data_IF_957882653911
#
_entry.id   IF_957882653911
#
_cell.length_a   1.000
_cell.length_b   1.000
_cell.length_c   1.000
_cell.angle_alpha   90.00
_cell.angle_beta   90.00
_cell.angle_gamma   90.00
#
_symmetry.space_group_name_H-M   'P 1'
#
loop_
_entity.id
_entity.type
_entity.pdbx_description
1 polymer ?
#
# COMPACT_ATOMS: atom_id res chain seq x y z
N UNK A 1 -19.35 10.65 11.16
CA UNK A 1 -18.60 9.89 10.70
C UNK A 1 -18.03 9.05 11.70
N UNK A 2 -17.76 7.99 11.59
CA UNK A 2 -16.70 7.32 11.91
C UNK A 2 -15.80 6.33 11.16
N UNK A 3 -14.56 6.51 10.48
CA UNK A 3 -13.88 6.00 10.05
C UNK A 3 -12.46 6.05 10.17
N UNK A 4 -11.92 5.93 11.26
CA UNK A 4 -10.40 5.43 11.63
C UNK A 4 -10.99 4.69 12.84
N UNK A 5 -10.05 3.80 13.25
CA UNK A 5 -9.64 3.04 14.44
C UNK A 5 -10.30 3.11 15.86
N UNK A 6 -10.56 4.39 16.13
CA UNK A 6 -11.05 4.66 17.64
C UNK A 6 -12.16 4.28 18.28
N UNK A 7 -11.62 3.37 19.53
CA UNK A 7 -12.76 3.25 19.76
C UNK A 7 -13.35 3.62 20.90
N UNK A 8 -14.69 3.87 21.22
CA UNK A 8 -15.31 4.91 22.30
C UNK A 8 -17.05 4.82 21.72
N UNK A 9 -17.66 5.51 22.75
CA UNK A 9 -18.80 6.52 22.16
C UNK A 9 -18.93 8.00 21.81
N UNK A 10 -17.88 8.48 22.11
CA UNK A 10 -17.79 10.10 21.97
C UNK A 10 -16.70 10.33 20.36
N UNK A 11 -16.94 8.92 19.50
CA UNK A 11 -15.53 9.61 18.47
C UNK A 11 -16.71 9.68 16.81
N UNK A 12 -17.61 10.76 17.05
CA UNK A 12 -17.96 11.19 15.78
C UNK A 12 -17.56 12.76 15.36
N UNK A 13 -17.14 13.01 14.30
CA UNK A 13 -16.86 14.35 14.19
C UNK A 13 -17.76 14.25 12.76
N UNK A 14 -17.57 16.04 12.29
CA UNK A 14 -18.42 16.72 11.18
C UNK A 14 -16.76 16.36 10.45
N UNK A 15 -16.99 15.80 8.75
CA UNK A 15 -16.38 15.85 8.04
C UNK A 15 -15.15 17.53 7.94
N UNK A 16 -16.02 18.33 7.97
CA UNK A 16 -16.13 20.36 7.67
C UNK A 16 -15.77 20.51 9.11
N UNK A 17 -15.63 19.47 10.46
CA UNK A 17 -14.64 19.97 11.47
C UNK A 17 -13.30 19.56 11.48
N UNK A 18 -12.99 18.39 10.96
CA UNK A 18 -12.12 17.22 10.71
C UNK A 18 -10.87 18.67 9.57
N UNK A 19 -12.22 19.05 8.83
CA UNK A 19 -11.28 19.73 7.18
C UNK A 19 -10.82 21.01 8.13
N UNK A 20 -11.27 21.54 9.40
CA UNK A 20 -11.10 23.04 9.79
C UNK A 20 -10.02 22.89 10.61
N UNK A 21 -10.05 21.64 11.33
CA UNK A 21 -8.61 21.33 12.64
C UNK A 21 -7.73 21.20 11.55
N UNK A 22 -7.74 20.55 10.50
CA UNK A 22 -6.38 20.74 9.81
C UNK A 22 -6.17 21.66 9.00
N UNK A 23 -6.82 22.72 8.25
CA UNK A 23 -6.59 24.03 7.96
C UNK A 23 -5.51 24.65 8.61
N UNK A 24 -6.35 24.96 10.22
CA UNK A 24 -5.76 25.51 11.16
C UNK A 24 -4.38 25.29 11.33
N UNK A 25 -4.06 23.85 11.50
CA UNK A 25 -3.02 23.78 11.89
C UNK A 25 -1.28 23.87 10.83
N UNK A 26 -2.26 23.37 9.62
CA UNK A 26 -1.33 24.28 8.16
C UNK A 26 -1.43 25.83 8.45
N UNK A 27 -2.08 26.81 8.64
CA UNK A 27 -2.07 27.92 8.60
C UNK A 27 -1.04 28.07 9.77
N UNK A 28 -1.09 27.52 11.07
CA UNK A 28 -0.36 28.21 11.94
C UNK A 28 0.99 27.64 11.69
N UNK A 29 1.33 26.67 11.29
CA UNK A 29 2.57 26.32 10.86
C UNK A 29 3.37 27.09 9.68
N UNK A 30 2.35 27.66 8.65
CA UNK A 30 3.27 28.97 7.52
C UNK A 30 3.49 30.41 8.63
N UNK A 31 2.30 30.36 9.67
CA UNK A 31 2.36 31.89 10.20
C UNK A 31 3.66 31.58 11.08
N UNK A 32 3.90 30.72 11.91
CA UNK A 32 5.24 30.27 12.48
C UNK A 32 6.05 29.73 12.22
N UNK A 33 5.98 29.74 10.67
CA UNK A 33 7.53 29.26 9.97
C UNK A 33 8.09 28.28 10.21
N UNK A 34 7.16 27.34 11.11
CA UNK A 34 7.75 25.82 11.03
C UNK A 34 8.54 25.39 10.07
N UNK A 35 9.59 24.62 10.51
CA UNK A 35 10.41 24.26 9.31
C UNK A 35 9.89 22.81 8.76
N UNK A 36 10.27 22.24 7.53
CA UNK A 36 9.44 21.60 6.58
C UNK A 36 8.79 20.09 7.67
N UNK A 37 9.71 19.54 8.41
CA UNK A 37 8.99 18.36 9.48
C UNK A 37 8.09 18.75 9.97
N UNK A 38 7.73 19.54 10.64
CA UNK A 38 6.58 19.97 10.94
C UNK A 38 5.38 20.52 10.44
N UNK A 39 5.65 21.07 9.17
CA UNK A 39 4.91 21.41 8.44
C UNK A 39 4.44 20.43 7.80
N UNK A 40 4.87 19.22 7.56
CA UNK A 40 4.67 18.10 6.92
C UNK A 40 3.75 17.40 7.72
N UNK A 41 4.18 17.08 9.17
CA UNK A 41 3.14 16.67 10.53
C UNK A 41 1.73 17.13 10.37
N UNK A 42 1.71 18.56 10.01
CA UNK A 42 0.64 19.16 10.34
C UNK A 42 -0.47 19.25 9.04
N UNK A 43 0.45 19.00 7.99
CA UNK A 43 -0.48 18.27 6.43
C UNK A 43 -0.73 17.12 6.55
N UNK A 44 -0.57 16.22 7.43
CA UNK A 44 -0.65 15.05 7.69
C UNK A 44 -1.95 14.51 8.56
N UNK A 45 -2.77 15.82 8.84
CA UNK A 45 -3.97 15.98 9.65
C UNK A 45 -5.29 15.79 8.64
N UNK A 46 -4.93 16.27 7.15
CA UNK A 46 -5.68 15.81 5.98
C UNK A 46 -6.13 14.28 6.03
N UNK A 47 -5.05 13.46 6.74
CA UNK A 47 -5.14 11.89 6.05
C UNK A 47 -5.32 10.83 6.91
N UNK A 48 -5.08 11.70 8.68
CA UNK A 48 -4.46 11.11 9.61
C UNK A 48 -5.46 11.46 11.01
N UNK A 49 -5.75 10.53 11.91
CA UNK A 49 -7.16 11.48 12.88
C UNK A 49 -6.14 11.28 13.85
N UNK A 50 -6.31 12.42 14.17
CA UNK A 50 -5.88 13.20 15.55
C UNK A 50 -5.50 12.84 16.83
N UNK A 51 -6.46 11.63 17.27
CA UNK A 51 -6.52 11.11 17.99
C UNK A 51 -5.98 9.42 18.40
N UNK A 52 -6.00 8.94 17.03
CA UNK A 52 -5.70 7.50 16.80
C UNK A 52 -4.57 7.07 16.01
N UNK A 53 -3.67 8.39 15.24
CA UNK A 53 -2.64 8.47 14.64
C UNK A 53 -2.98 7.63 12.95
N UNK A 54 -4.02 7.49 12.76
CA UNK A 54 -4.45 6.02 12.31
C UNK A 54 -5.00 7.30 10.86
N UNK A 55 -4.39 6.46 9.57
CA UNK A 55 -5.01 6.88 8.31
C UNK A 55 -6.54 6.85 8.26
N UNK A 56 -7.28 8.31 7.92
CA UNK A 56 -8.85 7.76 7.34
C UNK A 56 -9.46 7.06 6.25
N UNK A 57 -10.84 6.45 6.29
CA UNK A 57 -10.91 5.39 5.31
C UNK A 57 -11.85 5.92 4.79
N UNK A 58 -12.24 5.05 3.40
CA UNK A 58 -13.35 5.11 2.49
C UNK A 58 -13.99 6.62 1.99
N UNK A 59 -15.23 6.95 2.88
CA UNK A 59 -16.05 8.46 1.83
C UNK A 59 -15.40 9.35 2.51
N UNK A 60 -14.98 9.30 4.19
CA UNK A 60 -14.41 10.12 4.88
C UNK A 60 -12.79 10.80 4.59
N UNK A 61 -12.22 9.78 4.26
CA UNK A 61 -10.58 10.09 3.49
C UNK A 61 -10.72 10.62 1.85
N UNK A 62 -12.22 10.25 1.58
CA UNK A 62 -12.42 10.68 -0.07
C UNK A 62 -12.72 12.32 0.02
N UNK A 63 -13.64 12.73 1.13
CA UNK A 63 -14.40 14.05 1.04
C UNK A 63 -13.10 14.70 2.04
N UNK A 64 -12.59 14.62 2.84
CA UNK A 64 -10.98 15.52 3.65
C UNK A 64 -10.20 15.33 2.32
N UNK A 65 -9.80 14.77 1.10
CA UNK A 65 -9.15 14.82 0.31
C UNK A 65 -9.48 15.45 -0.82
N UNK A 66 -10.99 15.67 -1.11
CA UNK A 66 -11.56 17.18 -1.79
C UNK A 66 -11.60 18.38 -1.23
N UNK A 67 -11.74 18.13 0.24
CA UNK A 67 -11.68 19.43 0.92
C UNK A 67 -10.02 19.88 0.91
N UNK A 68 -9.47 19.77 1.34
CA UNK A 68 -7.93 19.78 0.78
C UNK A 68 -7.59 20.34 -0.42
N UNK A 69 -7.99 19.70 -1.57
CA UNK A 69 -7.62 20.21 -2.75
C UNK A 69 -8.24 21.45 -3.08
N UNK A 70 -9.56 21.34 -3.04
CA UNK A 70 -9.91 22.96 -3.09
C UNK A 70 -9.85 24.23 -2.40
N UNK A 71 -9.25 23.76 -1.07
CA UNK A 71 -8.37 24.47 -0.03
C UNK A 71 -7.51 25.06 -0.98
N UNK A 72 -6.73 24.33 -1.03
CA UNK A 72 -5.05 24.45 -1.79
C UNK A 72 -4.85 24.97 -3.24
N UNK A 73 -5.33 24.37 -3.62
CA UNK A 73 -6.29 24.84 -5.77
C UNK A 73 -5.60 25.65 -6.02
N UNK A 74 -5.59 27.03 -5.91
CA UNK A 74 -5.62 28.39 -6.05
C UNK A 74 -3.70 28.54 -5.45
N UNK A 75 -2.67 27.71 -5.02
CA UNK A 75 -1.46 28.38 -4.87
C UNK A 75 -0.77 27.77 -6.09
N UNK A 76 0.96 28.82 -6.15
CA UNK A 76 1.57 28.31 -7.42
C UNK A 76 1.38 26.76 -7.48
N UNK A 77 1.67 26.68 -8.61
CA UNK A 77 2.21 24.80 -9.34
C UNK A 77 2.98 24.00 -8.57
N UNK A 78 4.28 24.68 -8.05
CA UNK A 78 5.83 24.72 -7.54
C UNK A 78 4.95 24.28 -6.03
N UNK A 79 4.08 25.32 -5.15
CA UNK A 79 3.72 24.96 -4.02
C UNK A 79 3.58 23.58 -2.95
N UNK A 80 4.57 23.68 -2.29
CA UNK A 80 4.53 22.03 -1.85
C UNK A 80 3.04 21.56 -0.89
N UNK A 81 2.50 22.74 -0.59
CA UNK A 81 0.88 22.44 0.05
C UNK A 81 0.04 21.77 -1.06
N UNK A 82 0.10 22.63 -1.84
CA UNK A 82 -0.87 22.57 -3.20
C UNK A 82 -0.64 21.10 -3.62
N UNK A 83 0.70 20.52 -3.58
CA UNK A 83 1.72 19.18 -4.15
C UNK A 83 1.20 18.27 -3.33
N UNK A 84 1.18 18.31 -2.18
CA UNK A 84 0.61 17.66 -0.86
C UNK A 84 -0.99 17.36 -0.59
N UNK A 85 -2.18 18.21 -1.15
CA UNK A 85 -3.15 18.53 -1.89
C UNK A 85 -3.48 17.35 -2.81
N UNK A 86 -2.88 17.30 -3.69
CA UNK A 86 -3.24 16.81 -5.07
C UNK A 86 -2.82 14.77 -4.12
N UNK A 87 -1.78 14.87 -3.48
CA UNK A 87 -1.92 13.44 -2.95
C UNK A 87 -2.90 13.31 -1.64
N UNK A 88 -2.96 13.94 -1.09
CA UNK A 88 -4.84 14.15 -0.33
C UNK A 88 -5.81 13.46 -0.88
N UNK A 89 -5.93 14.07 -2.33
CA UNK A 89 -7.39 13.96 -3.21
C UNK A 89 -6.59 12.26 -4.06
N UNK A 90 -5.77 12.48 -5.14
CA UNK A 90 -5.41 10.66 -4.64
C UNK A 90 -5.72 9.70 -3.75
N UNK A 91 -5.31 9.82 -2.87
CA UNK A 91 -5.44 9.08 -1.41
C UNK A 91 -7.08 8.47 -1.29
N UNK A 92 -7.47 9.81 -1.18
CA UNK A 92 -9.17 9.95 -1.39
C UNK A 92 -10.29 9.10 -2.22
N UNK A 93 -9.38 9.28 -3.66
CA UNK A 93 -10.05 8.58 -5.14
C UNK A 93 -9.78 7.36 -4.57
N UNK A 94 -8.52 6.66 -4.00
CA UNK A 94 -7.90 5.35 -3.87
C UNK A 94 -8.97 4.72 -2.76
N UNK A 95 -9.55 5.45 -1.73
CA UNK A 95 -10.40 4.68 -0.73
C UNK A 95 -11.88 4.96 -1.56
N UNK A 96 -12.47 5.39 -2.20
CA UNK A 96 -13.41 5.21 -2.87
C UNK A 96 -13.49 4.28 -4.19
N UNK A 97 -12.20 3.92 -4.50
CA UNK A 97 -12.07 2.97 -6.04
C UNK A 97 -12.22 3.97 -7.24
N UNK A 98 -11.98 4.88 -6.94
CA UNK A 98 -12.51 6.23 -8.00
C UNK A 98 -10.77 6.24 -9.03
N UNK A 99 -10.39 4.92 -9.80
CA UNK A 99 -8.87 4.25 -9.88
C UNK A 99 -8.68 5.34 -11.15
N UNK A 100 -9.63 5.52 -12.13
CA UNK A 100 -9.16 6.73 -13.60
C UNK A 100 -9.35 7.47 -13.39
N UNK A 101 -9.97 8.56 -12.17
CA UNK A 101 -9.74 9.49 -11.80
C UNK A 101 -8.72 10.21 -10.82
N UNK A 102 -8.31 9.05 -10.26
CA UNK A 102 -6.76 8.90 -9.85
C UNK A 102 -5.49 9.01 -10.60
N UNK A 103 -5.78 7.84 -11.63
CA UNK A 103 -4.56 7.70 -12.57
C UNK A 103 -4.36 9.12 -13.40
N UNK A 104 -5.38 9.99 -14.09
CA UNK A 104 -5.47 11.25 -14.53
C UNK A 104 -5.00 12.31 -14.01
N UNK A 105 -5.47 12.41 -12.34
CA UNK A 105 -4.67 13.12 -11.09
C UNK A 105 -3.04 12.87 -10.73
N UNK A 106 -2.70 12.14 -10.96
CA UNK A 106 -1.06 11.59 -11.39
C UNK A 106 -0.57 11.63 -12.03
N UNK A 107 -1.15 11.62 -13.26
CA UNK A 107 -0.55 11.86 -14.95
C UNK A 107 -0.44 13.44 -14.70
N UNK A 108 -1.03 13.92 -13.72
CA UNK A 108 -1.13 15.54 -14.04
C UNK A 108 0.34 16.14 -12.68
N UNK A 109 -0.14 15.39 -12.08
CA UNK A 109 0.99 15.58 -10.81
C UNK A 109 2.38 15.43 -10.93
N UNK A 110 2.41 14.25 -11.66
CA UNK A 110 3.89 13.79 -12.72
C UNK A 110 4.02 14.50 -13.45
N UNK A 111 3.40 15.23 -14.44
CA UNK A 111 3.48 16.32 -15.65
C UNK A 111 4.45 17.51 -14.97
N UNK A 112 3.19 18.00 -14.11
CA UNK A 112 4.07 19.34 -12.92
C UNK A 112 5.52 19.10 -12.42
N UNK A 113 5.45 18.16 -12.16
CA UNK A 113 7.18 17.51 -11.36
C UNK A 113 8.09 17.53 -12.32
N UNK A 114 7.65 16.83 -13.38
CA UNK A 114 8.78 17.11 -14.58
C UNK A 114 8.84 18.74 -15.08
N UNK A 115 8.10 19.51 -14.73
CA UNK A 115 8.51 21.13 -15.04
C UNK A 115 8.88 21.66 -13.81
N UNK A 116 8.30 21.43 -12.78
CA UNK A 116 8.81 21.68 -11.62
C UNK A 116 10.41 21.34 -10.84
N UNK A 117 11.74 21.79 -10.94
CA UNK A 117 12.83 20.87 -10.44
C UNK A 117 12.09 20.26 -9.28
N UNK A 118 11.41 19.48 -9.16
CA UNK A 118 10.78 18.81 -7.55
C UNK A 118 12.27 17.48 -7.63
N UNK A 119 12.51 16.89 -6.38
CA UNK A 119 12.98 15.77 -6.00
C UNK A 119 12.52 14.63 -7.18
N UNK A 120 13.46 13.78 -7.30
CA UNK A 120 13.37 12.60 -8.52
C UNK A 120 12.75 11.43 -7.69
N UNK A 121 12.88 11.35 -6.24
CA UNK A 121 12.07 10.25 -5.53
C UNK A 121 11.00 10.37 -5.61
N UNK A 122 10.38 11.73 -5.42
CA UNK A 122 8.85 11.40 -5.53
C UNK A 122 8.34 11.85 -6.65
N UNK A 123 9.30 12.21 -7.92
CA UNK A 123 8.62 11.46 -8.83
C UNK A 123 8.42 10.01 -9.10
N UNK A 124 9.27 9.33 -8.98
CA UNK A 124 9.37 7.99 -9.01
C UNK A 124 8.31 7.42 -7.73
N UNK A 125 7.92 7.57 -7.03
CA UNK A 125 7.21 7.33 -6.00
C UNK A 125 5.87 7.66 -6.60
N UNK A 126 5.21 9.05 -7.46
CA UNK A 126 4.03 9.12 -8.17
C UNK A 126 4.13 7.98 -9.15
N UNK A 127 5.03 8.14 -9.96
CA UNK A 127 5.30 6.73 -11.10
C UNK A 127 4.83 5.53 -10.50
N UNK A 128 5.34 5.28 -9.83
CA UNK A 128 4.61 4.05 -8.35
C UNK A 128 3.22 3.68 -8.37
N UNK A 129 2.95 4.91 -7.74
CA UNK A 129 1.32 5.06 -7.48
C UNK A 129 0.51 5.12 -9.20
N UNK A 130 0.85 5.37 -10.25
CA UNK A 130 0.34 4.97 -11.41
C UNK A 130 0.47 3.88 -12.10
N UNK A 131 1.75 3.21 -11.14
CA UNK A 131 1.44 1.13 -12.22
C UNK A 131 0.37 0.85 -11.10
N UNK A 132 0.59 1.37 -9.85
CA UNK A 132 -0.60 0.45 -8.62
C UNK A 132 -1.92 0.66 -9.51
N UNK A 133 -2.38 1.92 -10.10
CA UNK A 133 -3.49 2.11 -10.98
C UNK A 133 -3.75 1.57 -12.15
N UNK A 134 -2.29 0.85 -12.49
CA UNK A 134 -2.91 0.52 -14.13
C UNK A 134 -2.86 -0.76 -14.00
N UNK A 135 -2.31 -1.75 -12.70
CA UNK A 135 -2.84 -2.60 -12.06
C UNK A 135 -4.27 -3.12 -11.89
N UNK A 136 -4.79 -1.86 -11.27
CA UNK A 136 -6.12 -1.66 -10.73
C UNK A 136 -7.16 -1.98 -11.87
N UNK A 137 -6.81 -1.32 -12.58
CA UNK A 137 -7.38 -1.17 -14.52
C UNK A 137 -7.43 -2.02 -15.14
N UNK A 138 -6.78 -3.51 -14.80
CA UNK A 138 -6.36 -4.30 -15.15
C UNK A 138 -5.09 -4.33 -16.54
N UNK A 139 -4.45 -3.57 -16.48
CA UNK A 139 -3.49 -2.67 -17.30
C UNK A 139 -2.21 -3.77 -16.92
N UNK A 140 -2.41 -4.87 -16.64
CA UNK A 140 -0.93 -5.57 -15.56
C UNK A 140 0.24 -5.26 -16.05
N UNK A 141 0.73 -5.56 -17.37
CA UNK A 141 2.06 -5.28 -18.11
C UNK A 141 2.64 -3.97 -18.30
N UNK A 142 1.67 -3.24 -18.21
CA UNK A 142 2.17 -1.69 -18.18
C UNK A 142 2.52 -0.96 -16.79
N UNK A 143 1.63 -1.95 -15.81
CA UNK A 143 1.91 -2.03 -14.84
C UNK A 143 3.22 -2.28 -14.47
N UNK A 144 3.77 -3.62 -14.45
CA UNK A 144 4.61 -3.94 -14.65
C UNK A 144 5.95 -3.48 -15.13
N UNK A 145 5.78 -3.05 -16.31
CA UNK A 145 7.02 -2.05 -17.12
C UNK A 145 7.34 -1.21 -16.57
N UNK A 146 6.23 -0.14 -15.90
CA UNK A 146 6.76 0.62 -15.21
C UNK A 146 7.12 0.32 -13.72
N UNK A 147 6.17 -0.48 -13.11
CA UNK A 147 7.24 -0.78 -11.87
C UNK A 147 8.57 -1.39 -11.84
N UNK A 148 8.63 -2.16 -13.02
CA UNK A 148 10.28 -2.80 -13.00
C UNK A 148 11.14 -1.16 -13.13
N UNK A 149 10.92 -0.01 -13.87
CA UNK A 149 11.76 1.01 -14.40
C UNK A 149 11.88 1.67 -12.94
N UNK A 150 10.99 2.21 -12.19
CA UNK A 150 10.61 2.39 -11.06
C UNK A 150 11.61 1.93 -10.14
N UNK A 151 11.56 0.89 -10.03
CA UNK A 151 12.17 -0.52 -8.46
C UNK A 151 13.42 -0.12 -9.08
N UNK A 152 14.47 0.17 -10.47
CA UNK A 152 15.34 -0.62 -10.71
C UNK A 152 16.24 1.37 -10.62
N UNK A 153 15.15 2.32 -11.25
CA UNK A 153 15.89 4.00 -10.90
C UNK A 153 15.84 4.10 -9.05
N UNK A 154 14.67 3.78 -8.77
CA UNK A 154 14.44 3.72 -7.05
C UNK A 154 15.90 2.97 -6.05
N UNK A 155 15.84 1.51 -6.40
CA UNK A 155 17.39 1.14 -6.13
C UNK A 155 18.80 1.57 -6.44
N UNK A 156 18.90 2.72 -8.12
CA UNK A 156 20.04 2.96 -8.15
C UNK A 156 20.35 4.28 -7.68
N UNK A 157 19.27 5.07 -6.90
CA UNK A 157 19.16 6.49 -6.32
C UNK A 157 19.93 6.46 -4.99
N UNK A 158 18.77 5.40 -4.44
CA UNK A 158 19.06 4.93 -3.00
C UNK A 158 19.29 4.18 -2.31
N UNK A 159 19.35 2.82 -2.65
CA UNK A 159 20.12 1.56 -2.80
C UNK A 159 19.18 0.86 -2.07
N UNK A 160 19.07 -0.58 -2.04
CA UNK A 160 18.05 -1.00 -1.57
C UNK A 160 17.52 -1.36 -0.37
N UNK A 161 18.66 -0.65 0.77
CA UNK A 161 17.52 -0.81 1.95
C UNK A 161 16.70 0.70 2.84
N UNK A 162 16.81 1.59 1.53
CA UNK A 162 15.87 2.65 1.60
C UNK A 162 14.20 2.26 1.68
N UNK A 163 13.54 2.83 2.18
CA UNK A 163 12.24 2.71 2.70
C UNK A 163 11.37 2.40 1.49
N UNK A 164 11.31 3.08 0.19
CA UNK A 164 10.86 3.32 -0.96
C UNK A 164 11.27 2.44 -1.72
N UNK A 165 12.54 1.84 -2.04
CA UNK A 165 12.82 0.99 -2.66
C UNK A 165 12.45 -0.24 -2.07
N UNK A 166 12.45 -0.56 -0.69
CA UNK A 166 11.81 -1.96 -0.29
C UNK A 166 10.13 -1.71 -0.58
N UNK A 167 9.83 -0.54 -0.35
CA UNK A 167 8.16 -0.52 -1.33
C UNK A 167 8.05 -0.66 -2.39
N UNK A 168 8.76 -0.10 -3.23
CA UNK A 168 8.79 -0.43 -5.05
C UNK A 168 9.06 -2.01 -4.85
N UNK A 169 9.95 -2.70 -4.57
CA UNK A 169 9.86 -4.25 -4.50
C UNK A 169 9.34 -5.02 -3.98
N UNK A 170 8.13 -4.60 -3.31
CA UNK A 170 6.92 -5.49 -2.57
C UNK A 170 5.49 -5.04 -3.72
N UNK A 171 5.92 -3.69 -4.26
CA UNK A 171 4.68 -3.14 -5.00
C UNK A 171 4.81 -4.27 -6.59
N UNK A 172 6.45 -4.33 -7.16
CA UNK A 172 6.74 -4.87 -8.25
C UNK A 172 6.36 -6.70 -8.51
N UNK A 173 6.78 -7.05 -6.54
CA UNK A 173 6.35 -8.44 -6.24
C UNK A 173 5.08 -8.69 -6.37
N UNK A 174 4.31 -7.70 -6.25
CA UNK A 174 2.54 -8.04 -6.29
C UNK A 174 2.11 -8.10 -7.83
N UNK A 175 2.66 -7.04 -8.38
CA UNK A 175 2.44 -7.17 -9.80
C UNK A 175 2.99 -8.37 -10.79
N UNK A 176 3.87 -8.66 -10.19
CA UNK A 176 4.47 -9.66 -10.77
C UNK A 176 3.66 -11.10 -10.39
N UNK A 177 3.19 -11.35 -9.37
CA UNK A 177 2.47 -12.58 -9.30
C UNK A 177 0.80 -12.36 -9.34
N UNK A 178 0.25 -10.99 -9.56
CA UNK A 178 -0.99 -10.96 -10.40
C UNK A 178 -1.09 -11.33 -12.08
N UNK A 179 0.20 -11.03 -12.53
CA UNK A 179 0.69 -11.66 -13.97
C UNK A 179 0.79 -13.71 -13.79
N UNK A 180 0.96 -13.88 -12.55
CA UNK A 180 0.97 -15.15 -12.64
C UNK A 180 3.36 -15.20 -13.04
N UNK A 181 3.83 -15.06 -13.11
CA UNK A 181 4.94 -14.87 -12.86
C UNK A 181 5.54 -15.08 -11.68
N UNK A 182 5.34 -16.08 -11.20
CA UNK A 182 5.10 -16.60 -9.82
C UNK A 182 6.61 -16.47 -9.28
N UNK A 183 7.33 -17.28 -10.03
CA UNK A 183 8.82 -17.70 -9.58
C UNK A 183 9.96 -15.99 -9.47
N UNK A 184 9.72 -14.98 -10.40
CA UNK A 184 10.23 -14.06 -10.34
C UNK A 184 9.57 -13.12 -8.91
N UNK A 185 8.22 -12.97 -8.54
CA UNK A 185 8.09 -12.47 -7.54
C UNK A 185 8.19 -13.24 -6.13
N UNK A 186 8.39 -14.58 -6.76
CA UNK A 186 9.01 -15.16 -4.86
C UNK A 186 10.32 -14.96 -5.00
N UNK A 187 11.09 -14.81 -5.97
CA UNK A 187 12.81 -14.17 -5.91
C UNK A 187 13.02 -13.01 -5.50
N UNK A 188 12.02 -12.25 -5.96
CA UNK A 188 12.16 -10.67 -5.60
C UNK A 188 11.90 -10.27 -4.22
N UNK A 189 10.68 -11.00 -3.28
CA UNK A 189 10.31 -11.18 -1.92
C UNK A 189 11.15 -11.81 -0.74
N UNK A 190 11.38 -12.72 -1.51
CA UNK A 190 12.63 -13.24 -0.96
C UNK A 190 14.10 -12.47 -0.80
N UNK A 191 14.45 -11.53 -1.27
CA UNK A 191 15.44 -10.66 -1.93
C UNK A 191 15.32 -9.67 -0.25
N UNK A 192 13.87 -8.82 -0.72
CA UNK A 192 13.24 -7.92 -0.05
C UNK A 192 13.20 -8.23 1.58
N UNK A 193 12.05 -9.40 1.90
CA UNK A 193 11.78 -9.96 3.13
C UNK A 193 12.82 -9.25 4.70
N UNK A 194 13.84 -9.88 4.16
CA UNK A 194 14.78 -9.68 5.35
C UNK A 194 15.55 -8.33 4.89
N UNK A 195 15.57 -7.89 4.91
CA UNK A 195 15.87 -5.93 4.12
C UNK A 195 14.60 -5.37 4.83
N UNK A 196 13.50 -5.82 4.52
CA UNK A 196 12.45 -4.91 5.29
C UNK A 196 12.10 -5.26 6.63
N UNK A 197 12.45 -6.47 7.07
CA UNK A 197 12.43 -6.97 8.88
C UNK A 197 13.18 -5.95 9.60
N UNK A 198 14.74 -6.01 8.63
CA UNK A 198 15.84 -5.11 9.39
C UNK A 198 15.33 -3.71 9.32
N UNK A 199 14.60 -3.09 8.24
CA UNK A 199 14.18 -1.70 8.46
C UNK A 199 13.35 -1.35 8.91
N UNK A 200 11.85 -1.68 8.95
CA UNK A 200 10.69 -1.88 9.19
C UNK A 200 10.33 -2.50 10.58
N UNK A 201 11.13 -3.64 10.67
CA UNK A 201 10.85 -4.59 11.90
C UNK A 201 9.80 -5.86 11.38
N UNK A 202 9.34 -6.76 12.14
CA UNK A 202 8.72 -7.80 11.21
C UNK A 202 7.07 -7.82 11.54
N UNK A 203 6.96 -6.94 12.09
CA UNK A 203 5.30 -6.83 12.40
C UNK A 203 4.59 -5.15 11.43
N UNK A 204 5.21 -4.77 10.59
CA UNK A 204 5.32 -4.03 9.53
C UNK A 204 4.79 -4.36 8.57
N UNK A 205 3.47 -3.21 8.21
CA UNK A 205 2.36 -3.32 7.09
C UNK A 205 3.28 -4.03 5.84
N UNK A 206 4.55 -3.66 5.03
CA UNK A 206 4.95 -3.81 4.30
C UNK A 206 6.30 -4.86 4.56
N UNK A 207 6.39 -5.54 5.63
CA UNK A 207 6.77 -6.80 5.79
C UNK A 207 6.14 -7.84 5.48
N UNK A 208 4.67 -7.84 6.33
CA UNK A 208 3.78 -8.22 6.12
C UNK A 208 3.22 -8.62 4.67
N UNK A 209 3.30 -7.73 3.91
CA UNK A 209 3.00 -7.73 2.19
C UNK A 209 3.80 -8.80 1.78
N UNK A 210 5.26 -8.53 2.02
CA UNK A 210 6.15 -9.30 1.54
C UNK A 210 6.10 -10.46 1.51
N UNK A 211 6.24 -10.99 3.06
CA UNK A 211 6.03 -12.08 3.51
C UNK A 211 4.48 -13.12 2.75
N UNK A 212 3.23 -12.11 2.81
CA UNK A 212 2.29 -12.97 2.19
C UNK A 212 2.59 -12.84 0.29
N UNK A 213 2.79 -11.71 -0.20
CA UNK A 213 3.89 -12.21 -1.81
C UNK A 213 4.80 -13.33 -1.95
N UNK A 214 5.53 -13.93 -0.73
CA UNK A 214 6.23 -14.93 -0.98
C UNK A 214 5.40 -16.40 -0.59
N UNK A 215 4.78 -16.37 0.45
CA UNK A 215 4.36 -17.61 0.64
C UNK A 215 2.97 -18.06 -0.53
N UNK A 216 2.21 -16.90 -0.94
CA UNK A 216 1.15 -16.98 -2.05
C UNK A 216 2.59 -17.60 -3.07
N UNK A 217 3.58 -16.98 -3.68
CA UNK A 217 4.04 -17.55 -4.76
C UNK A 217 4.63 -19.33 -4.66
N UNK A 218 5.10 -19.39 -2.95
CA UNK A 218 5.27 -20.45 -2.92
C UNK A 218 3.87 -21.66 -2.89
N UNK A 219 3.25 -21.23 -2.63
CA UNK A 219 1.91 -22.56 -2.40
C UNK A 219 1.63 -22.51 -3.97
N UNK A 220 1.75 -21.72 -4.79
CA UNK A 220 1.67 -21.76 -6.49
C UNK A 220 3.12 -22.26 -7.55
N UNK A 221 3.99 -22.74 -6.68
CA UNK A 221 4.94 -23.12 -6.98
C UNK A 221 4.47 -24.69 -7.70
N UNK A 222 4.63 -25.20 -9.11
CA UNK A 222 4.90 -26.21 -9.50
C UNK A 222 5.26 -27.80 -9.14
N UNK A 223 6.64 -27.14 -8.76
CA UNK A 223 7.69 -27.74 -8.40
C UNK A 223 7.52 -28.36 -6.62
N UNK A 224 6.88 -27.19 -6.12
CA UNK A 224 7.09 -27.48 -4.48
C UNK A 224 7.08 -28.40 -3.98
N UNK A 225 7.53 -29.65 -2.79
CA UNK A 225 6.95 -30.59 -2.39
C UNK A 225 6.18 -30.54 -2.00
N UNK A 226 5.23 -31.65 -1.37
CA UNK A 226 3.93 -32.13 -0.63
C UNK A 226 3.94 -31.30 1.31
N UNK A 227 5.47 -31.50 1.26
CA UNK A 227 5.81 -31.36 2.74
C UNK A 227 6.46 -29.87 3.13
N UNK A 228 6.23 -29.05 1.63
CA UNK A 228 6.60 -27.90 1.62
C UNK A 228 5.77 -27.13 1.63
N UNK A 229 4.58 -27.54 0.84
CA UNK A 229 3.14 -26.76 0.49
C UNK A 229 2.75 -26.71 1.58
N UNK A 230 2.44 -28.04 2.82
CA UNK A 230 2.07 -28.11 4.21
C UNK A 230 2.22 -26.98 4.90
N UNK A 231 4.31 -26.92 5.29
CA UNK A 231 4.51 -25.90 5.75
C UNK A 231 4.55 -24.20 5.10
N UNK A 232 4.44 -23.68 4.16
CA UNK A 232 3.70 -22.58 3.28
C UNK A 232 2.32 -22.59 3.86
N UNK A 233 1.43 -23.36 3.87
CA UNK A 233 0.12 -23.10 4.33
C UNK A 233 -0.09 -22.71 5.66
N UNK A 234 0.54 -23.91 6.42
CA UNK A 234 0.72 -23.37 8.03
C UNK A 234 0.99 -22.00 8.20
N UNK A 235 2.46 -21.61 7.54
CA UNK A 235 2.93 -20.51 7.59
C UNK A 235 2.12 -19.06 7.13
N UNK A 236 1.26 -19.49 6.26
CA UNK A 236 0.46 -18.25 5.76
C UNK A 236 -1.17 -18.50 7.25
N UNK A 237 -1.22 -19.56 7.79
CA UNK A 237 -2.25 -19.09 8.35
C UNK A 237 -1.70 -18.45 9.55
N UNK A 238 -0.30 -18.85 10.54
CA UNK A 238 0.08 -17.63 11.25
C UNK A 238 0.43 -16.42 10.56
N UNK A 239 0.42 -15.69 9.79
CA UNK A 239 0.66 -14.70 9.30
C UNK A 239 -0.84 -14.03 9.26
N UNK A 240 -1.47 -14.65 8.51
CA UNK A 240 -2.56 -14.49 8.84
C UNK A 240 -3.63 -13.69 10.42
N UNK A 241 -3.03 -14.60 11.47
CA UNK A 241 -3.33 -14.33 13.00
C UNK A 241 -2.66 -13.71 13.19
N UNK A 242 -1.34 -13.27 12.46
CA UNK A 242 -0.56 -11.97 12.89
C UNK A 242 -1.23 -10.70 12.57
N UNK A 243 -1.81 -10.88 11.00
CA UNK A 243 -2.22 -9.57 10.45
C UNK A 243 -3.48 -9.48 11.20
N UNK A 244 -4.72 -9.94 11.46
CA UNK A 244 -5.19 -9.73 12.28
C UNK A 244 -5.09 -9.18 13.83
N UNK A 245 -3.73 -9.60 14.61
CA UNK A 245 -3.73 -8.73 15.48
C UNK A 245 -3.05 -7.42 15.48
N UNK A 246 -2.37 -7.02 14.57
CA UNK A 246 -1.32 -5.95 13.90
C UNK A 246 -2.13 -4.78 13.23
N UNK A 247 -3.34 -5.45 12.08
CA UNK A 247 -3.81 -4.83 10.73
C UNK A 247 -5.20 -4.79 11.31
N UNK A 248 -5.74 -5.46 11.68
CA UNK A 248 -7.28 -6.01 12.50
C UNK A 248 -7.87 -6.35 11.26
N UNK A 249 -8.99 -6.98 11.54
CA UNK A 249 -9.56 -8.31 10.67
C UNK A 249 -10.06 -7.92 9.12
N UNK A 250 -10.81 -6.57 9.22
CA UNK A 250 -10.89 -5.28 8.51
C UNK A 250 -9.91 -4.76 7.31
N UNK A 251 -8.37 -5.33 7.56
CA UNK A 251 -7.48 -4.44 6.84
C UNK A 251 -7.48 -4.96 5.34
N UNK A 252 -6.92 -4.77 4.18
CA UNK A 252 -6.79 -5.48 3.09
C UNK A 252 -6.09 -6.30 3.23
N UNK A 253 -4.78 -6.41 3.85
CA UNK A 253 -3.79 -7.38 3.48
C UNK A 253 -4.32 -8.45 4.44
N UNK A 254 -5.03 -8.29 5.46
CA UNK A 254 -5.70 -9.38 6.56
C UNK A 254 -6.88 -10.12 5.63
N UNK A 255 -7.49 -9.67 5.26
CA UNK A 255 -8.41 -10.00 4.21
C UNK A 255 -7.62 -10.88 3.55
N UNK A 256 -6.91 -10.28 2.19
CA UNK A 256 -6.38 -11.36 1.46
C UNK A 256 -5.37 -11.99 1.87
N UNK A 257 -4.83 -11.80 2.99
CA UNK A 257 -4.14 -13.63 3.68
C UNK A 257 -5.37 -14.81 4.27
N UNK A 258 -6.47 -13.88 4.77
CA UNK A 258 -7.71 -15.10 4.63
C UNK A 258 -8.03 -15.82 3.78
N UNK A 259 -7.93 -15.33 2.65
CA UNK A 259 -8.73 -15.55 1.63
C UNK A 259 -7.19 -16.70 0.88
N UNK A 260 -6.52 -16.11 0.33
CA UNK A 260 -4.93 -17.02 0.06
C UNK A 260 -5.13 -18.28 0.83
N UNK A 261 -5.20 -18.17 2.36
CA UNK A 261 -4.93 -19.25 3.37
C UNK A 261 -5.91 -19.78 3.14
N UNK A 262 -7.12 -20.00 3.10
CA UNK A 262 -8.50 -20.88 2.80
C UNK A 262 -8.59 -21.65 1.48
N UNK A 263 -7.85 -20.72 0.32
CA UNK A 263 -7.71 -21.27 -1.03
C UNK A 263 -6.80 -22.76 -1.08
N UNK A 264 -5.49 -22.24 -0.20
CA UNK A 264 -4.28 -23.03 0.09
C UNK A 264 -4.79 -24.36 0.93
N UNK A 265 -5.27 -24.24 1.96
CA UNK A 265 -5.58 -25.11 2.43
C UNK A 265 -6.79 -26.09 1.90
N UNK A 266 -7.38 -25.12 1.15
CA UNK A 266 -8.86 -26.63 0.11
C UNK A 266 -7.94 -27.22 -0.45
N UNK A 267 -7.32 -26.64 -1.21
CA UNK A 267 -6.85 -27.11 -2.44
C UNK A 267 -5.20 -28.60 -1.90
N UNK A 268 -4.91 -27.87 -0.41
CA UNK A 268 -4.00 -29.31 -0.24
C UNK A 268 -5.32 -30.36 0.58
N UNK A 269 -6.22 -30.33 1.15
CA UNK A 269 -7.12 -31.13 1.60
C UNK A 269 -7.41 -31.62 0.32
N UNK A 270 -7.67 -31.74 -1.01
CA UNK A 270 -8.10 -32.24 -1.99
C UNK A 270 -7.23 -33.39 -2.35
N UNK A 271 -5.53 -32.79 -2.68
CA UNK A 271 -4.75 -33.62 -2.76
C UNK A 271 -4.76 -34.73 -1.64
N UNK A 272 -4.63 -34.57 -0.31
CA UNK A 272 -4.82 -35.30 0.55
C UNK A 272 -5.48 -36.68 0.77
N UNK A 273 -6.68 -35.69 0.11
CA UNK A 273 -8.08 -36.76 -0.07
C UNK A 273 -7.75 -37.61 -1.00
N UNK A 274 -7.36 -37.54 -2.35
CA UNK A 274 -7.30 -37.62 -3.57
C UNK A 274 -5.84 -39.07 -3.00
N UNK A 275 -4.28 -38.64 -2.68
CA UNK A 275 -3.53 -39.65 -2.15
C UNK A 275 -3.98 -41.00 -1.20
N UNK A 276 -4.69 -39.95 -0.50
CA UNK A 276 -5.61 -41.51 0.48
C UNK A 276 -6.28 -42.70 -0.21
N UNK A 277 -7.63 -42.32 -1.12
CA UNK A 277 -7.81 -42.88 -2.45
C UNK A 277 -7.08 -43.86 -2.99
N UNK A 278 -6.21 -42.96 -3.46
CA UNK A 278 -5.02 -43.91 -4.11
C UNK A 278 -4.51 -45.08 -3.53
N UNK A 279 -3.72 -44.76 -1.92
CA UNK A 279 -3.51 -45.81 -1.41
C UNK A 279 -4.75 -46.90 -0.50
N UNK A 280 -5.87 -46.67 -0.95
CA UNK A 280 -7.02 -47.77 -0.62
C UNK A 280 -7.06 -48.62 -2.13
N UNK A 281 -6.79 -48.07 -3.01
CA UNK A 281 -7.22 -49.19 -4.40
C UNK A 281 -6.08 -49.48 -4.69
N UNK A 282 -4.81 -49.96 -4.05
CA UNK A 282 -3.49 -50.47 -3.90
C UNK A 282 -4.14 -52.35 -2.71
#
# INVERSE_FOLDING_TARGET
MRMCSCRGTSGFAHVSCLAEEARILVAEAEENNLGDQAANQRLNRWLVCGLCEQEYRGVVMHALGWACWRMYLGRPEDDMVRMNAMTALGNGLRAVSQIKERLGLLESQFALMQRSRVNREAILATQGNMANCLEDLGRIEDAIELSVQVHRSMKALRGNRHTNTIICGLNLAASLQSKGRTTEAQSLAAEYLPISESVFGPLDVNTLGLRSTYLRARCRDPDISLDDWRKAVSSMDDLYRTAVKVLGTQHPLTVQCKDDGEASQKALAEIDAQASLEALAL
#
